data_IF_107270997394
#
_entry.id   IF_107270997394
#
_cell.length_a   1.000
_cell.length_b   1.000
_cell.length_c   1.000
_cell.angle_alpha   90.00
_cell.angle_beta   90.00
_cell.angle_gamma   90.00
#
_symmetry.space_group_name_H-M   'P 1'
#
loop_
_entity.id
_entity.type
_entity.pdbx_description
1 polymer ?
#
# COMPACT_ATOMS: atom_id res chain seq x y z
N UNK A 1 -11.24 23.57 0.08
CA UNK A 1 -10.33 22.40 -0.06
C UNK A 1 -10.07 21.28 -0.76
N UNK A 2 -9.51 20.67 -1.43
CA UNK A 2 -9.28 20.39 -2.64
C UNK A 2 -9.16 18.81 -1.94
N UNK A 3 -8.63 18.71 -1.03
CA UNK A 3 -8.67 17.35 -0.45
C UNK A 3 -8.63 17.68 1.54
N UNK A 4 -9.35 16.89 2.07
CA UNK A 4 -9.24 17.15 3.28
C UNK A 4 -9.33 15.51 3.92
N UNK A 5 -8.77 15.19 4.94
CA UNK A 5 -8.14 14.01 5.90
C UNK A 5 -8.03 14.50 7.35
N UNK A 6 -8.50 13.25 7.42
CA UNK A 6 -9.16 13.31 8.94
C UNK A 6 -8.57 11.78 9.65
N UNK A 7 -7.17 11.63 9.93
CA UNK A 7 -6.44 10.64 10.24
C UNK A 7 -6.74 10.20 12.02
N UNK A 8 -7.56 9.25 12.46
CA UNK A 8 -8.49 9.38 13.59
C UNK A 8 -7.20 7.83 14.10
N UNK A 9 -6.37 8.20 15.08
CA UNK A 9 -5.32 6.85 15.26
C UNK A 9 -5.06 6.32 17.16
N UNK A 10 -4.18 6.07 17.40
CA UNK A 10 -4.12 5.13 18.87
C UNK A 10 -3.05 5.52 18.75
N UNK A 11 -2.89 6.50 20.66
CA UNK A 11 -2.22 6.98 21.46
C UNK A 11 -2.19 7.51 22.88
N UNK A 12 -1.37 8.69 23.35
CA UNK A 12 -1.75 9.22 24.55
C UNK A 12 -1.62 10.71 24.40
N UNK A 13 -2.19 11.12 25.12
CA UNK A 13 -2.94 12.56 24.78
C UNK A 13 -2.11 13.34 23.42
N UNK A 14 -1.00 13.89 23.08
CA UNK A 14 -0.68 14.20 21.19
C UNK A 14 0.01 13.61 20.17
N UNK A 15 0.58 12.79 21.33
CA UNK A 15 1.74 11.26 21.15
C UNK A 15 1.16 10.10 20.61
N UNK A 16 1.38 9.84 19.16
CA UNK A 16 0.70 8.93 18.79
C UNK A 16 1.20 7.77 19.24
N UNK A 17 0.62 6.54 19.26
CA UNK A 17 1.10 4.73 19.17
C UNK A 17 2.44 4.45 18.45
N UNK A 18 3.52 4.03 18.62
CA UNK A 18 4.48 3.76 17.63
C UNK A 18 4.40 3.30 16.28
N UNK A 19 4.17 3.55 15.34
CA UNK A 19 4.12 2.80 14.03
C UNK A 19 2.52 3.29 13.88
N UNK A 20 1.48 4.19 14.32
CA UNK A 20 0.06 4.38 14.45
C UNK A 20 0.20 6.11 13.91
N UNK A 21 1.36 6.53 13.72
CA UNK A 21 1.60 8.59 13.35
C UNK A 21 1.11 8.26 11.91
N UNK A 22 1.04 9.55 11.21
CA UNK A 22 1.02 10.22 9.80
C UNK A 22 1.58 11.08 9.59
N UNK A 23 2.56 11.53 8.80
CA UNK A 23 3.80 12.70 8.46
C UNK A 23 2.38 13.54 7.64
N UNK A 24 2.20 14.84 7.77
CA UNK A 24 1.71 15.94 7.17
C UNK A 24 2.17 16.10 5.60
N UNK A 25 3.76 15.37 5.21
CA UNK A 25 3.55 15.07 4.15
C UNK A 25 3.48 14.03 3.47
N UNK A 26 2.63 12.80 4.17
CA UNK A 26 2.13 11.72 3.79
C UNK A 26 1.38 11.68 1.92
N UNK A 27 1.67 11.13 1.13
CA UNK A 27 0.97 11.32 -0.09
C UNK A 27 -0.53 11.03 0.07
N UNK A 28 -1.52 11.89 -0.54
CA UNK A 28 -0.86 13.05 -1.49
C UNK A 28 -0.64 14.50 -1.40
N UNK A 29 -0.12 14.53 0.12
CA UNK A 29 0.09 16.00 0.39
C UNK A 29 1.38 16.63 -0.64
N UNK A 30 1.62 17.84 -1.18
CA UNK A 30 2.43 18.03 -1.81
C UNK A 30 1.75 17.78 -3.89
N UNK A 31 0.54 16.79 -3.82
CA UNK A 31 -0.06 16.50 -5.04
C UNK A 31 -0.93 17.21 -5.36
N UNK A 32 -1.50 18.05 -4.11
CA UNK A 32 -2.78 18.43 -4.19
C UNK A 32 -2.82 19.95 -3.75
N UNK A 33 -3.16 21.03 -4.48
CA UNK A 33 -3.11 22.52 -4.07
C UNK A 33 -3.41 22.27 -2.71
N UNK A 34 -4.51 22.76 -2.54
CA UNK A 34 -5.88 22.44 -1.24
C UNK A 34 -6.34 21.32 -0.54
N UNK A 35 -4.35 21.45 0.18
CA UNK A 35 -4.75 19.71 1.20
C UNK A 35 -4.96 20.57 2.64
N UNK A 36 -5.81 19.64 2.98
CA UNK A 36 -6.05 20.14 4.77
C UNK A 36 -5.41 18.36 5.44
N UNK A 37 -4.41 18.26 6.24
CA UNK A 37 -4.22 17.30 7.59
C UNK A 37 -4.90 17.30 8.51
N UNK A 38 -5.76 16.64 9.67
CA UNK A 38 -6.37 16.74 10.70
C UNK A 38 -6.06 15.23 11.43
N UNK A 39 -5.86 15.41 12.58
CA UNK A 39 -5.48 14.21 13.16
C UNK A 39 -6.07 14.26 14.78
N UNK A 40 -6.43 12.86 15.49
CA UNK A 40 -6.71 13.05 16.42
C UNK A 40 -6.44 11.77 17.04
N UNK A 41 -5.96 11.25 18.34
CA UNK A 41 -5.46 10.29 19.14
C UNK A 41 -6.70 9.87 20.07
N UNK A 42 -6.90 8.46 20.13
CA UNK A 42 -7.33 7.84 20.91
C UNK A 42 -6.22 7.16 22.11
N UNK A 43 -7.17 6.74 23.29
CA UNK A 43 -5.97 5.72 24.03
C UNK A 43 -6.06 4.74 23.44
N UNK A 44 -5.26 4.02 23.67
CA UNK A 44 -5.38 2.66 23.18
C UNK A 44 -4.67 1.96 24.61
N UNK A 45 -5.23 0.93 25.78
CA UNK A 45 -4.79 0.80 26.47
C UNK A 45 -4.00 -1.09 26.16
N UNK A 46 -3.79 -0.81 24.87
CA UNK A 46 -2.71 -2.17 24.80
C UNK A 46 -0.97 -2.10 23.94
N UNK A 47 -0.08 -2.78 24.42
CA UNK A 47 1.06 -2.52 24.13
C UNK A 47 1.30 -2.79 22.31
N UNK A 48 1.09 -1.74 21.32
CA UNK A 48 1.53 -1.92 20.00
C UNK A 48 2.96 -1.86 19.69
N UNK A 49 3.52 -2.69 18.64
CA UNK A 49 4.70 -2.60 18.17
C UNK A 49 4.61 -2.74 16.42
N UNK A 50 5.63 -2.61 16.61
CA UNK A 50 6.07 -2.70 15.06
C UNK A 50 5.43 -4.42 13.79
N UNK A 51 5.00 -3.96 12.60
CA UNK A 51 4.52 -5.22 12.05
C UNK A 51 5.25 -4.40 10.30
N UNK A 52 5.04 -5.38 9.68
CA UNK A 52 5.90 -5.00 8.89
C UNK A 52 5.02 -3.98 7.77
N UNK A 53 5.87 -2.62 7.64
CA UNK A 53 5.32 -1.55 6.63
C UNK A 53 4.83 -0.74 7.92
N UNK A 54 5.30 -0.46 9.04
CA UNK A 54 4.98 0.30 9.63
C UNK A 54 4.37 1.80 8.78
N UNK A 55 2.75 2.00 9.24
CA UNK A 55 1.68 3.09 9.07
C UNK A 55 1.63 2.96 7.33
N UNK A 56 2.36 2.54 6.93
CA UNK A 56 2.45 2.75 5.08
C UNK A 56 1.49 1.51 4.82
N UNK A 57 1.53 0.11 5.81
CA UNK A 57 0.35 -1.15 5.62
C UNK A 57 -0.82 -0.31 5.49
N UNK A 58 -1.78 0.67 6.59
CA UNK A 58 -2.84 0.99 6.79
C UNK A 58 -2.87 1.74 5.48
N UNK A 59 -1.86 3.13 5.24
CA UNK A 59 -1.87 4.13 4.97
C UNK A 59 -2.49 4.27 3.10
N UNK A 60 -1.92 3.28 2.84
CA UNK A 60 -1.59 3.09 1.02
C UNK A 60 -2.92 2.14 0.82
N UNK A 61 -3.79 1.72 1.81
CA UNK A 61 -5.12 1.12 1.68
C UNK A 61 -5.98 2.28 1.63
N UNK A 62 -5.49 2.94 2.43
CA UNK A 62 -6.81 4.18 2.70
C UNK A 62 -6.45 5.38 1.67
N UNK A 63 -5.48 5.55 1.17
CA UNK A 63 -5.05 6.80 0.33
C UNK A 63 -5.41 6.33 -1.31
N UNK A 64 -4.91 5.02 -1.45
CA UNK A 64 -4.91 4.40 -2.70
C UNK A 64 -6.14 4.38 -3.08
N UNK A 65 -7.26 3.50 -2.09
CA UNK A 65 -8.50 3.21 -2.46
C UNK A 65 -9.05 4.31 -2.55
N UNK A 66 -8.98 5.43 -2.20
CA UNK A 66 -9.70 6.67 -1.92
C UNK A 66 -9.22 7.80 -3.46
N UNK A 67 -7.91 7.48 -3.55
CA UNK A 67 -8.00 7.97 -4.98
C UNK A 67 -8.65 6.77 -6.07
N UNK A 68 -8.43 5.75 -6.00
CA UNK A 68 -9.35 4.95 -7.34
C UNK A 68 -11.14 5.48 -6.92
N UNK A 69 -11.57 5.57 -5.90
CA UNK A 69 -13.10 6.17 -5.77
C UNK A 69 -12.63 7.63 -6.67
N UNK A 70 -11.65 8.53 -6.72
CA UNK A 70 -12.01 9.94 -7.30
C UNK A 70 -11.91 9.49 -8.64
N UNK A 71 -10.84 8.64 -9.54
CA UNK A 71 -10.64 7.91 -10.82
C UNK A 71 -12.02 7.81 -11.34
N UNK A 72 -12.46 6.62 -10.98
CA UNK A 72 -14.20 6.16 -11.10
C UNK A 72 -15.40 7.99 -10.71
N UNK A 73 -14.85 8.78 -9.95
CA UNK A 73 -15.99 9.44 -9.88
C UNK A 73 -15.66 10.64 -10.83
N UNK A 74 -14.63 10.75 -11.55
CA UNK A 74 -14.13 11.66 -12.52
C UNK A 74 -14.72 10.78 -13.89
N UNK A 75 -14.79 9.76 -14.02
CA UNK A 75 -15.10 8.92 -15.00
C UNK A 75 -13.49 8.16 -15.90
N UNK A 76 -12.96 8.49 -15.15
CA UNK A 76 -11.24 8.32 -15.80
C UNK A 76 -10.98 7.04 -15.60
N UNK A 77 -10.13 6.19 -16.56
CA UNK A 77 -9.47 5.25 -15.68
C UNK A 77 -8.48 5.20 -14.69
N UNK A 78 -8.38 4.64 -13.85
CA UNK A 78 -7.95 4.20 -12.43
C UNK A 78 -5.55 4.84 -12.38
N UNK A 79 -5.30 4.23 -13.42
CA UNK A 79 -4.33 3.96 -13.60
C UNK A 79 -3.44 5.38 -14.34
N UNK A 80 -4.63 5.98 -15.36
CA UNK A 80 -4.39 7.36 -15.86
C UNK A 80 -4.47 8.14 -15.07
N UNK A 81 -5.70 8.40 -13.92
CA UNK A 81 -5.50 9.36 -13.21
C UNK A 81 -4.50 9.55 -12.08
N UNK A 82 -3.99 8.47 -11.66
CA UNK A 82 -2.79 8.12 -10.95
C UNK A 82 -1.38 9.21 -11.72
N UNK A 83 -0.96 8.63 -12.58
CA UNK A 83 -0.26 9.50 -13.25
C UNK A 83 -0.84 10.93 -13.66
N UNK A 84 -1.85 11.26 -14.23
CA UNK A 84 -2.21 12.72 -14.00
C UNK A 84 -2.39 13.52 -13.01
N UNK A 85 -2.25 12.53 -11.50
CA UNK A 85 -2.14 13.07 -10.51
C UNK A 85 -0.46 13.82 -10.14
N UNK A 86 0.09 12.85 -10.48
CA UNK A 86 1.64 12.76 -10.67
C UNK A 86 2.30 13.57 -11.42
N UNK A 87 2.06 13.99 -12.61
CA UNK A 87 1.93 15.14 -13.66
C UNK A 87 1.44 16.56 -13.50
N UNK A 88 1.58 17.00 -12.20
CA UNK A 88 1.09 18.33 -11.72
C UNK A 88 2.16 19.47 -11.34
N UNK A 89 2.60 20.41 -12.18
CA UNK A 89 3.17 21.21 -12.21
C UNK A 89 4.06 21.61 -10.34
N UNK A 90 5.49 21.69 -10.38
CA UNK A 90 6.13 22.33 -9.21
C UNK A 90 6.50 21.30 -8.30
N UNK A 91 6.30 19.64 -8.55
CA UNK A 91 6.91 18.63 -7.85
C UNK A 91 7.51 18.02 -8.02
N UNK A 92 9.32 18.74 -8.72
CA UNK A 92 10.11 17.82 -8.48
C UNK A 92 10.19 17.89 -7.01
N UNK A 93 11.24 16.55 -6.71
CA UNK A 93 11.81 16.17 -5.70
C UNK A 93 12.07 17.41 -4.76
N UNK A 94 10.91 16.95 -3.30
CA UNK A 94 11.05 18.16 -2.53
C UNK A 94 12.51 17.86 -1.78
N UNK A 95 13.29 19.06 -2.10
CA UNK A 95 14.58 19.00 -1.36
C UNK A 95 14.76 18.97 -0.06
N UNK A 96 15.36 18.14 -0.13
CA UNK A 96 15.65 17.21 1.89
C UNK A 96 15.16 15.48 1.80
N UNK A 97 15.26 15.14 0.39
CA UNK A 97 14.95 13.80 0.14
C UNK A 97 16.08 13.13 1.21
N UNK A 98 15.61 11.88 1.70
CA UNK A 98 16.67 11.08 2.73
C UNK A 98 18.40 10.86 2.36
N UNK A 99 18.99 11.23 3.16
CA UNK A 99 20.00 11.11 2.79
C UNK A 99 20.40 9.53 2.67
N UNK A 100 21.11 8.69 1.72
CA UNK A 100 21.92 7.55 1.87
C UNK A 100 22.14 7.58 3.51
N UNK A 101 21.55 6.61 4.38
CA UNK A 101 22.06 5.77 5.41
C UNK A 101 23.70 5.36 5.53
N UNK A 102 24.24 6.51 5.84
CA UNK A 102 25.63 6.17 5.91
C UNK A 102 25.81 5.26 7.51
N UNK A 103 26.69 4.30 7.15
CA UNK A 103 26.84 3.71 8.24
C UNK A 103 27.24 4.61 9.66
N UNK A 104 27.00 4.59 10.43
CA UNK A 104 27.07 5.01 11.94
C UNK A 104 26.74 6.68 12.19
N UNK A 105 25.58 6.93 11.27
CA UNK A 105 25.34 8.80 11.63
C UNK A 105 24.29 8.19 12.41
N UNK A 106 24.55 9.24 13.58
CA UNK A 106 23.58 9.07 14.92
C UNK A 106 21.97 9.10 14.24
N UNK A 107 21.25 8.63 15.27
CA UNK A 107 19.57 8.81 14.97
C UNK A 107 19.03 9.83 15.11
N UNK A 108 18.31 10.48 13.92
CA UNK A 108 17.90 12.32 14.55
C UNK A 108 17.31 11.97 15.44
N UNK A 109 16.87 13.65 16.02
CA UNK A 109 16.06 13.70 17.18
C UNK A 109 14.57 14.24 16.60
N UNK A 110 13.32 13.87 17.29
CA UNK A 110 12.25 13.80 17.15
C UNK A 110 11.69 14.87 16.28
N UNK A 111 12.11 15.97 16.83
CA UNK A 111 12.02 17.04 15.66
C UNK A 111 12.78 17.03 14.61
N UNK A 112 13.77 16.18 13.94
CA UNK A 112 14.35 16.16 13.08
C UNK A 112 13.70 14.74 11.88
N UNK A 113 12.50 14.78 12.46
CA UNK A 113 11.68 13.29 11.25
C UNK A 113 12.02 13.97 9.74
N UNK A 114 12.13 13.79 8.86
CA UNK A 114 12.99 13.89 7.91
C UNK A 114 11.64 14.55 7.10
N UNK A 115 11.73 15.25 6.22
CA UNK A 115 10.37 15.32 5.56
C UNK A 115 10.73 14.54 4.61
N UNK A 116 9.50 13.60 3.83
CA UNK A 116 9.20 12.42 2.93
C UNK A 116 9.03 13.11 1.75
N UNK A 117 10.51 12.91 1.14
CA UNK A 117 10.47 13.57 0.05
C UNK A 117 10.10 12.66 -1.47
N UNK A 118 9.11 12.92 -2.04
CA UNK A 118 8.94 11.96 -2.80
C UNK A 118 9.37 12.32 -4.28
N UNK A 119 10.38 11.34 -4.98
CA UNK A 119 10.55 11.05 -7.15
C UNK A 119 9.68 11.12 -7.37
N UNK A 120 8.79 11.81 -7.96
CA UNK A 120 7.87 11.48 -8.82
C UNK A 120 8.20 10.95 -10.55
N UNK A 121 9.22 11.21 -10.74
CA UNK A 121 10.12 10.05 -11.57
C UNK A 121 9.59 8.65 -11.46
N UNK A 122 10.40 8.31 -10.01
CA UNK A 122 10.23 7.20 -10.29
C UNK A 122 8.68 6.36 -9.68
N UNK A 123 8.25 7.43 -8.45
CA UNK A 123 6.40 7.05 -9.25
C UNK A 123 5.70 6.52 -10.35
N UNK A 124 6.43 7.55 -11.39
CA UNK A 124 5.75 7.55 -12.39
C UNK A 124 6.01 5.72 -12.94
N UNK A 125 7.37 5.44 -12.97
CA UNK A 125 8.07 4.64 -13.47
C UNK A 125 7.82 3.48 -13.37
N UNK A 126 7.61 3.30 -11.97
CA UNK A 126 6.69 1.84 -11.51
C UNK A 126 5.37 1.94 -11.89
N UNK A 127 4.51 3.04 -11.87
CA UNK A 127 3.13 2.86 -12.73
C UNK A 127 3.46 2.23 -13.69
N UNK A 128 4.31 3.05 -14.72
CA UNK A 128 3.72 2.58 -15.95
C UNK A 128 4.90 1.31 -16.51
N UNK A 129 5.71 0.94 -15.87
CA UNK A 129 6.06 -0.19 -15.42
C UNK A 129 5.25 -1.93 -15.36
N UNK A 130 4.31 -1.25 -14.61
CA UNK A 130 3.48 -2.41 -13.71
C UNK A 130 2.10 -2.08 -15.04
N UNK A 131 1.65 -1.26 -15.44
CA UNK A 131 0.73 -1.11 -16.67
C UNK A 131 1.25 -2.29 -17.23
N UNK A 132 2.72 -1.87 -18.37
CA UNK A 132 2.99 -2.43 -19.40
C UNK A 132 2.82 -4.01 -19.09
N UNK A 133 3.69 -4.25 -18.36
CA UNK A 133 3.87 -5.54 -17.33
C UNK A 133 2.48 -6.22 -17.25
N UNK A 134 1.52 -5.88 -17.09
CA UNK A 134 0.02 -6.37 -16.74
C UNK A 134 -0.31 -6.24 -17.84
N UNK A 135 -0.15 -5.74 -18.98
CA UNK A 135 -1.36 -5.65 -19.99
C UNK A 135 -2.28 -4.61 -19.68
N UNK A 136 -2.54 -3.77 -18.74
CA UNK A 136 -3.47 -2.51 -18.42
C UNK A 136 -3.68 -2.24 -19.89
N UNK A 137 -5.89 -2.18 -19.56
CA UNK A 137 -6.30 -1.98 -20.85
C UNK A 137 -6.50 -3.00 -22.06
N UNK A 138 -5.62 -3.92 -21.90
CA UNK A 138 -5.76 -4.81 -22.90
C UNK A 138 -5.86 -6.54 -22.62
N UNK A 139 -6.33 -6.47 -21.30
CA UNK A 139 -6.77 -7.81 -21.37
C UNK A 139 -8.13 -8.10 -21.09
N UNK A 140 -8.72 -9.28 -21.73
CA UNK A 140 -9.95 -9.19 -21.94
C UNK A 140 -10.46 -9.98 -20.59
N UNK A 141 -11.12 -9.44 -19.51
CA UNK A 141 -11.96 -10.17 -18.25
C UNK A 141 -13.19 -10.57 -18.50
N UNK A 142 -13.21 -11.94 -17.66
CA UNK A 142 -14.57 -12.55 -17.54
C UNK A 142 -15.21 -11.69 -17.14
N UNK A 143 -16.88 -11.89 -16.64
CA UNK A 143 -17.80 -11.34 -15.73
C UNK A 143 -17.37 -11.77 -14.36
N UNK A 144 -17.38 -11.21 -13.55
CA UNK A 144 -16.91 -10.98 -11.93
C UNK A 144 -15.59 -11.12 -12.02
N UNK A 145 -15.08 -10.79 -12.94
CA UNK A 145 -13.07 -10.35 -12.55
C UNK A 145 -12.64 -9.29 -12.70
N UNK A 146 -11.34 -8.76 -12.39
CA UNK A 146 -11.06 -7.13 -11.99
C UNK A 146 -9.98 -7.12 -11.90
N UNK A 147 -9.14 -5.92 -12.45
CA UNK A 147 -8.09 -5.63 -12.38
C UNK A 147 -8.02 -4.74 -11.43
N UNK A 148 -7.46 -4.12 -10.51
CA UNK A 148 -7.17 -3.31 -9.53
C UNK A 148 -5.45 -2.56 -9.48
N UNK A 149 -5.04 -1.33 -9.80
CA UNK A 149 -3.71 -0.48 -9.51
C UNK A 149 -3.43 -0.11 -8.05
N UNK A 150 -2.36 -0.13 -7.57
CA UNK A 150 -1.99 0.93 -6.57
C UNK A 150 -0.87 0.99 -6.54
N UNK A 151 -0.08 2.46 -6.21
CA UNK A 151 1.20 2.41 -5.58
C UNK A 151 1.51 2.94 -4.26
N UNK A 152 2.69 2.89 -4.20
CA UNK A 152 3.27 3.74 -2.93
C UNK A 152 4.74 3.90 -2.52
N UNK A 153 5.13 4.91 -1.70
CA UNK A 153 6.45 5.00 -1.59
C UNK A 153 6.53 4.68 0.01
N UNK A 154 7.34 3.72 0.36
CA UNK A 154 8.02 3.74 1.40
C UNK A 154 9.29 2.86 2.05
N UNK A 155 9.91 3.45 2.81
CA UNK A 155 11.54 3.11 3.10
C UNK A 155 12.62 3.16 2.01
N UNK A 156 12.18 4.57 1.06
CA UNK A 156 13.29 4.63 0.18
C UNK A 156 12.49 3.89 -1.08
N UNK A 157 11.96 2.83 -1.07
CA UNK A 157 11.14 2.01 -2.09
C UNK A 157 9.99 2.49 -2.80
N UNK A 158 10.01 2.61 -3.95
CA UNK A 158 8.76 3.06 -4.69
C UNK A 158 8.46 1.61 -5.58
N UNK A 159 6.92 1.29 -5.19
CA UNK A 159 6.31 0.01 -5.68
C UNK A 159 5.25 0.38 -6.35
N UNK A 160 4.08 -0.26 -7.30
CA UNK A 160 3.19 -0.24 -8.03
C UNK A 160 2.74 -1.73 -8.10
N UNK A 161 1.66 -1.86 -7.79
CA UNK A 161 0.95 -2.89 -8.42
C UNK A 161 -0.13 -3.22 -8.98
N UNK A 162 -0.14 -4.46 -9.89
CA UNK A 162 -1.78 -4.67 -10.52
C UNK A 162 -2.06 -5.63 -10.05
N UNK A 163 -3.49 -6.01 -9.73
CA UNK A 163 -4.22 -7.01 -9.21
C UNK A 163 -5.10 -7.94 -10.22
N UNK A 164 -5.07 -8.88 -10.39
CA UNK A 164 -6.08 -9.64 -11.10
C UNK A 164 -6.91 -10.48 -9.92
N UNK A 165 -8.19 -10.24 -9.86
CA UNK A 165 -8.97 -11.04 -9.13
C UNK A 165 -10.42 -11.73 -10.05
N UNK A 166 -10.89 -12.79 -9.01
CA UNK A 166 -11.73 -13.08 -9.61
C UNK A 166 -13.43 -13.21 -8.62
N UNK A 167 -13.97 -12.62 -8.52
CA UNK A 167 -15.18 -13.17 -7.73
C UNK A 167 -16.61 -14.00 -7.20
N UNK A 168 -17.02 -14.65 -7.20
CA UNK A 168 -17.78 -15.52 -7.51
C UNK A 168 -19.01 -14.88 -6.85
N UNK A 169 -20.19 -15.68 -7.15
CA UNK A 169 -21.41 -14.85 -6.30
C UNK A 169 -21.64 -14.94 -5.06
N UNK A 170 -21.09 -15.75 -4.45
CA UNK A 170 -20.81 -15.98 -2.78
C UNK A 170 -19.96 -15.59 -2.16
N UNK A 171 -19.05 -14.17 -3.16
CA UNK A 171 -18.10 -13.55 -2.04
C UNK A 171 -16.65 -13.98 -2.33
N UNK A 172 -16.53 -15.02 -2.94
CA UNK A 172 -15.32 -16.52 -2.77
C UNK A 172 -14.40 -15.31 -3.68
N UNK A 173 -13.50 -14.97 -3.09
CA UNK A 173 -12.14 -13.97 -3.74
C UNK A 173 -10.98 -14.89 -3.74
N UNK A 174 -10.77 -14.85 -5.52
CA UNK A 174 -9.27 -15.61 -5.64
C UNK A 174 -8.69 -14.14 -6.20
N UNK A 175 -7.40 -14.35 -5.65
CA UNK A 175 -5.89 -13.65 -6.48
C UNK A 175 -5.37 -14.64 -7.79
N UNK A 176 -6.01 -14.04 -8.67
CA UNK A 176 -4.62 -15.16 -10.00
C UNK A 176 -3.59 -14.28 -9.75
N UNK A 177 -3.35 -13.37 -10.00
CA UNK A 177 -1.85 -13.05 -10.39
C UNK A 177 -1.75 -11.56 -9.90
N UNK A 178 -0.76 -11.25 -9.01
CA UNK A 178 -0.02 -10.23 -8.81
C UNK A 178 1.18 -9.52 -9.52
N UNK A 179 1.54 -8.50 -9.98
CA UNK A 179 2.29 -7.80 -10.82
C UNK A 179 2.85 -6.93 -10.24
N UNK A 180 3.95 -6.40 -10.11
CA UNK A 180 4.94 -6.02 -8.63
C UNK A 180 5.93 -5.25 -9.48
N UNK A 181 6.16 -3.89 -9.81
CA UNK A 181 6.78 -3.31 -10.30
C UNK A 181 7.49 -1.98 -9.04
N UNK A 182 8.89 -2.31 -9.03
CA UNK A 182 9.64 -2.19 -7.92
C UNK A 182 10.57 -1.13 -8.13
N UNK A 183 11.48 0.28 -7.56
CA UNK A 183 12.63 0.86 -7.65
C UNK A 183 13.84 0.87 -6.23
N UNK A 184 14.11 0.27 -6.15
CA UNK A 184 14.91 0.18 -5.02
C UNK A 184 16.38 0.90 -5.12
N UNK A 185 16.73 1.29 -6.34
CA UNK A 185 18.16 1.81 -6.90
C UNK A 185 18.50 1.25 -7.81
N UNK A 186 19.96 1.46 -8.13
CA UNK A 186 20.61 0.97 -9.26
C UNK A 186 20.97 -0.45 -9.59
N UNK A 187 20.71 -1.47 -8.38
CA UNK A 187 21.21 -2.41 -8.31
C UNK A 187 20.93 -3.26 -7.34
N UNK A 188 20.25 -4.87 -7.91
CA UNK A 188 19.55 -5.51 -6.94
C UNK A 188 20.77 -6.56 -6.53
N UNK A 189 21.05 -6.50 -5.09
CA UNK A 189 22.56 -6.91 -4.45
C UNK A 189 21.96 -8.40 -4.70
N UNK A 190 21.17 -9.45 -4.24
CA UNK A 190 20.77 -10.59 -4.26
C UNK A 190 19.58 -10.77 -4.93
N UNK A 191 19.27 -10.99 -6.13
CA UNK A 191 18.08 -10.77 -7.02
C UNK A 191 17.61 -12.22 -6.63
N UNK A 192 17.61 -13.07 -6.69
CA UNK A 192 16.63 -14.37 -5.57
C UNK A 192 16.11 -14.18 -4.48
N UNK A 193 16.82 -13.47 -3.20
CA UNK A 193 16.48 -12.72 -2.59
C UNK A 193 15.51 -11.65 -2.31
N UNK A 194 15.48 -10.63 -2.99
CA UNK A 194 14.76 -9.80 -4.16
C UNK A 194 13.86 -9.86 -4.29
N UNK A 195 13.60 -11.01 -4.89
CA UNK A 195 12.31 -11.19 -5.52
C UNK A 195 11.37 -11.96 -4.50
N UNK A 196 11.98 -13.17 -3.32
CA UNK A 196 11.98 -13.58 -2.63
C UNK A 196 11.02 -12.46 -1.51
N UNK A 197 11.59 -11.56 -1.33
CA UNK A 197 11.49 -10.38 -0.07
C UNK A 197 9.81 -9.73 -0.96
N UNK A 198 9.81 -9.69 -1.89
CA UNK A 198 8.57 -8.80 -2.48
C UNK A 198 7.66 -9.95 -2.69
N UNK A 199 7.98 -11.44 -2.93
CA UNK A 199 7.02 -11.94 -3.13
C UNK A 199 6.37 -12.35 -1.89
N UNK A 200 7.58 -12.32 -0.61
CA UNK A 200 6.89 -12.79 0.39
C UNK A 200 5.92 -11.64 1.03
N UNK A 201 6.32 -10.16 0.72
CA UNK A 201 5.29 -8.92 1.05
C UNK A 201 4.15 -9.16 0.69
N UNK A 202 3.94 -9.46 -0.26
CA UNK A 202 2.95 -9.53 -1.24
C UNK A 202 1.72 -10.93 -0.11
N UNK A 203 2.63 -12.18 0.08
CA UNK A 203 1.81 -12.96 1.34
C UNK A 203 1.10 -12.71 2.60
N UNK A 204 2.38 -11.94 2.54
CA UNK A 204 1.72 -10.94 4.23
C UNK A 204 0.81 -9.96 4.25
N UNK A 205 0.76 -8.84 2.87
CA UNK A 205 -0.47 -8.41 2.66
C UNK A 205 -1.81 -8.82 2.50
N UNK A 206 -1.63 -10.27 1.61
CA UNK A 206 -2.90 -10.95 1.51
C UNK A 206 -3.37 -11.16 2.73
N UNK A 207 -2.57 -12.06 3.56
CA UNK A 207 -3.04 -12.67 5.01
C UNK A 207 -3.75 -11.38 5.58
N UNK A 208 -3.20 -10.22 5.79
CA UNK A 208 -3.29 -8.77 6.70
C UNK A 208 -5.00 -8.20 6.13
N UNK A 209 -4.93 -8.30 4.88
CA UNK A 209 -6.00 -8.06 4.32
C UNK A 209 -7.75 -9.20 4.29
N UNK A 210 -6.88 -10.07 5.00
CA UNK A 210 -8.41 -11.01 4.80
C UNK A 210 -9.07 -11.75 6.52
N UNK A 211 -8.01 -11.84 6.81
CA UNK A 211 -8.44 -12.51 8.20
C UNK A 211 -7.66 -11.83 9.63
N UNK A 212 -6.55 -11.49 9.55
CA UNK A 212 -5.29 -10.70 10.47
C UNK A 212 -6.24 -9.45 11.36
N UNK A 213 -7.59 -9.56 12.02
CA UNK A 213 -8.06 -8.61 12.53
C UNK A 213 -7.69 -9.30 14.25
N UNK A 214 -7.16 -8.04 15.16
CA UNK A 214 -7.36 -8.48 16.44
C UNK A 214 -8.45 -7.66 17.24
N UNK A 215 -9.25 -8.45 17.62
CA UNK A 215 -10.35 -7.91 18.16
C UNK A 215 -10.45 -7.90 19.74
N UNK A 216 -11.11 -7.12 20.87
CA UNK A 216 -10.97 -6.80 22.23
C UNK A 216 -12.02 -7.69 22.51
N UNK A 217 -12.40 -8.52 23.30
CA UNK A 217 -13.73 -8.21 24.02
C UNK A 217 -13.29 -8.53 25.58
N UNK A 218 -14.11 -7.14 26.66
CA UNK A 218 -13.57 -6.91 27.98
C UNK A 218 -12.53 -6.79 27.78
N UNK A 219 -11.74 -5.82 27.25
CA UNK A 219 -9.71 -5.98 27.25
C UNK A 219 -8.90 -7.09 26.88
N UNK A 220 -9.37 -7.78 26.07
CA UNK A 220 -9.22 -9.47 26.09
C UNK A 220 -9.13 -9.48 24.70
N UNK A 221 -7.81 -9.52 23.92
CA UNK A 221 -7.57 -10.28 22.88
C UNK A 221 -8.37 -12.02 22.68
N UNK A 222 -9.35 -11.96 21.70
CA UNK A 222 -10.42 -12.41 21.43
C UNK A 222 -9.49 -14.23 20.38
N UNK A 223 -8.63 -13.80 19.59
CA UNK A 223 -7.76 -14.73 18.17
C UNK A 223 -6.77 -15.19 19.24
N UNK A 224 -6.92 -16.41 19.67
CA UNK A 224 -5.67 -17.23 20.62
C UNK A 224 -4.59 -18.19 19.65
N UNK A 225 -5.21 -18.05 18.29
CA UNK A 225 -4.57 -19.13 17.16
C UNK A 225 -5.07 -18.68 15.75
N UNK A 226 -3.51 -19.20 14.73
CA UNK A 226 -3.98 -18.98 13.71
C UNK A 226 -5.45 -19.68 12.86
N UNK A 227 -6.30 -20.67 13.52
CA UNK A 227 -7.40 -21.16 13.19
C UNK A 227 -8.57 -19.67 12.98
N UNK A 228 -8.07 -18.63 13.95
CA UNK A 228 -8.89 -17.45 14.25
C UNK A 228 -8.08 -16.21 13.77
N UNK A 229 -6.78 -16.02 13.46
CA UNK A 229 -5.87 -15.32 12.96
C UNK A 229 -5.10 -15.70 11.86
N UNK A 230 -6.17 -15.90 10.75
CA UNK A 230 -5.36 -17.15 9.64
C UNK A 230 -4.50 -16.46 9.01
N UNK A 231 -3.13 -16.97 8.47
CA UNK A 231 -2.39 -16.92 6.96
C UNK A 231 -2.73 -17.23 5.73
N UNK A 232 -2.31 -16.85 5.01
CA UNK A 232 -3.15 -17.17 3.39
C UNK A 232 -2.14 -18.42 3.32
N UNK A 233 -3.02 -19.65 2.64
CA UNK A 233 -2.20 -20.78 2.95
C UNK A 233 -1.88 -20.95 0.99
N UNK A 234 -0.90 -21.83 1.18
CA UNK A 234 -0.47 -22.31 -0.23
C UNK A 234 -1.34 -22.21 -1.33
N UNK A 235 -2.53 -22.72 -1.50
CA UNK A 235 -2.99 -23.42 -2.14
C UNK A 235 -4.29 -21.69 -2.71
N UNK A 236 -4.34 -20.69 -2.10
CA UNK A 236 -4.57 -19.60 -1.66
C UNK A 236 -3.43 -18.62 -2.64
N UNK A 237 -2.14 -18.96 -2.52
CA UNK A 237 -0.77 -17.92 -3.07
C UNK A 237 -1.14 -17.62 -4.47
N UNK A 238 -1.46 -16.69 -4.70
CA UNK A 238 -1.37 -15.88 -6.42
C UNK A 238 -0.18 -16.35 -7.31
N UNK A 239 -0.12 -16.18 -8.10
CA UNK A 239 1.27 -15.99 -9.02
C UNK A 239 1.83 -14.57 -8.72
N UNK A 240 2.83 -14.64 -8.56
CA UNK A 240 3.61 -12.91 -8.07
C UNK A 240 4.57 -13.07 -9.33
N UNK A 241 4.81 -12.09 -10.08
CA UNK A 241 5.65 -11.58 -10.97
C UNK A 241 6.33 -10.21 -10.61
N UNK A 242 7.56 -10.17 -9.91
CA UNK A 242 8.51 -9.43 -9.61
C UNK A 242 9.18 -8.94 -11.11
N UNK A 243 9.46 -7.36 -11.08
CA UNK A 243 9.87 -6.30 -11.87
C UNK A 243 11.07 -5.29 -11.10
N UNK A 244 12.10 -5.40 -11.51
CA UNK A 244 12.58 -4.40 -10.73
C UNK A 244 12.99 -2.94 -11.56
N UNK A 245 12.66 -2.02 -11.65
CA UNK A 245 12.70 -0.54 -12.52
C UNK A 245 14.23 -0.54 -12.55
N UNK A 246 15.47 -0.94 -13.16
CA UNK A 246 16.82 0.18 -12.87
C UNK A 246 16.53 1.48 -12.87
N UNK A 247 17.34 2.21 -12.05
CA UNK A 247 17.32 3.79 -11.85
C UNK A 247 19.03 4.42 -11.41
N UNK A 248 19.60 5.03 -11.57
CA UNK A 248 20.48 5.60 -10.96
C UNK A 248 20.84 6.05 -9.76
N UNK A 249 19.75 5.92 -9.11
CA UNK A 249 20.03 6.15 -8.04
C UNK A 249 20.09 5.32 -6.47
N UNK A 250 20.64 5.33 -5.57
CA UNK A 250 21.83 4.60 -4.46
C UNK A 250 20.88 3.43 -4.25
N UNK A 251 21.53 2.10 -3.95
CA UNK A 251 20.21 0.98 -3.22
C UNK A 251 19.97 1.19 -2.05
N UNK A 252 18.89 0.59 -1.84
CA UNK A 252 18.02 0.96 -0.93
C UNK A 252 17.21 -0.33 -0.30
N UNK A 253 16.72 -0.10 1.02
CA UNK A 253 16.19 -1.67 1.78
C UNK A 253 14.96 -2.16 0.67
N UNK A 254 14.54 -3.36 0.81
CA UNK A 254 13.99 -4.22 0.55
C UNK A 254 12.71 -4.93 1.44
N UNK A 255 12.92 -4.73 2.33
CA UNK A 255 12.33 -5.37 3.55
C UNK A 255 11.25 -5.14 3.54
N UNK A 256 10.54 -4.39 3.11
CA UNK A 256 9.11 -4.03 3.47
C UNK A 256 8.26 -2.92 2.46
N UNK A 257 8.89 -2.66 1.44
CA UNK A 257 8.09 -1.45 0.60
C UNK A 257 7.11 -1.91 -0.71
N UNK A 258 7.39 -3.55 -0.53
CA UNK A 258 6.36 -4.08 -1.49
C UNK A 258 4.93 -4.58 -1.04
N UNK A 259 5.20 -4.52 0.37
CA UNK A 259 3.81 -5.03 0.98
C UNK A 259 2.59 -3.68 0.80
N UNK A 260 3.08 -2.61 0.90
CA UNK A 260 1.81 -1.65 1.21
C UNK A 260 0.66 -1.19 -0.39
N UNK A 261 1.37 -1.81 -0.93
CA UNK A 261 0.26 -1.29 -2.36
C UNK A 261 -0.81 -2.84 -2.79
N UNK A 262 -0.45 -3.94 -1.91
CA UNK A 262 -1.53 -5.16 -2.52
C UNK A 262 -2.58 -4.74 -1.65
N UNK A 263 -2.82 -4.78 -0.76
CA UNK A 263 -4.00 -4.02 0.07
C UNK A 263 -5.24 -3.47 -0.81
N UNK A 264 -4.57 -2.07 -1.29
CA UNK A 264 -5.87 -1.36 -2.30
C UNK A 264 -5.94 -2.06 -3.24
N UNK A 265 -4.91 -2.58 -4.23
CA UNK A 265 -4.53 -3.17 -5.62
C UNK A 265 -5.84 -4.33 -5.38
N UNK A 266 -5.81 -5.13 -4.66
CA UNK A 266 -6.87 -6.26 -4.46
C UNK A 266 -7.90 -5.82 -4.21
N UNK A 267 -8.49 -4.78 -3.23
CA UNK A 267 -9.54 -4.48 -3.00
C UNK A 267 -10.09 -3.34 -4.51
N UNK A 268 -9.72 -2.30 -4.94
CA UNK A 268 -9.77 -1.66 -6.17
C UNK A 268 -9.88 -2.62 -7.29
N UNK A 269 -9.68 -3.93 -7.32
CA UNK A 269 -9.83 -5.16 -8.26
C UNK A 269 -11.41 -5.87 -7.58
N UNK A 270 -11.32 -5.65 -6.39
CA UNK A 270 -12.62 -6.30 -6.19
C UNK A 270 -13.75 -5.34 -6.29
N UNK A 271 -13.69 -3.84 -6.27
CA UNK A 271 -14.34 -3.08 -7.12
C UNK A 271 -14.64 -3.10 -8.41
N UNK A 272 -13.75 -3.28 -9.26
CA UNK A 272 -13.78 -3.72 -10.86
C UNK A 272 -14.51 -4.63 -10.93
N UNK A 273 -14.50 -6.06 -10.59
CA UNK A 273 -15.32 -6.90 -10.68
C UNK A 273 -16.10 -6.66 -10.11
N UNK A 274 -16.92 -6.14 -9.30
CA UNK A 274 -18.25 -6.24 -8.20
C UNK A 274 -19.25 -5.33 -8.18
N UNK A 275 -18.59 -3.83 -8.59
CA UNK A 275 -19.12 -3.07 -7.70
C UNK A 275 -19.04 -2.55 -6.27
N UNK A 276 -18.54 -3.08 -5.61
CA UNK A 276 -18.43 -3.38 -4.16
C UNK A 276 -17.08 -2.33 -3.44
N UNK A 277 -17.26 -1.59 -3.18
CA UNK A 277 -16.31 -0.78 -2.43
C UNK A 277 -15.88 -1.48 -1.24
N UNK A 278 -14.38 -1.71 -0.52
CA UNK A 278 -14.36 -2.07 0.47
C UNK A 278 -13.72 -0.66 1.48
N UNK A 279 -13.94 -0.43 2.42
CA UNK A 279 -13.80 0.62 3.11
C UNK A 279 -12.80 0.70 4.27
N UNK A 280 -13.11 -0.74 5.19
CA UNK A 280 -12.73 -1.69 6.32
C UNK A 280 -12.00 -2.66 6.25
N UNK A 281 -11.00 -2.64 6.41
CA UNK A 281 -10.60 -4.09 6.74
C UNK A 281 -10.82 -5.28 8.14
N UNK A 282 -11.14 -6.18 8.22
CA UNK A 282 -10.43 -7.08 6.64
C UNK A 282 -11.56 -7.46 5.71
N UNK A 283 -11.29 -8.01 4.83
CA UNK A 283 -12.25 -8.51 3.88
C UNK A 283 -13.53 -9.83 4.79
N UNK A 284 -12.85 -10.39 5.44
CA UNK A 284 -14.09 -11.43 5.84
C UNK A 284 -15.11 -10.34 6.94
N UNK A 285 -14.62 -9.31 7.39
CA UNK A 285 -15.56 -8.80 7.88
C UNK A 285 -17.00 -7.80 6.54
N UNK A 286 -16.04 -7.95 5.56
CA UNK A 286 -17.34 -7.09 4.45
C UNK A 286 -17.44 -8.46 3.58
N UNK A 287 -17.95 -9.45 4.24
CA UNK A 287 -18.66 -11.09 3.47
C UNK A 287 -17.51 -11.67 2.78
N UNK A 288 -16.32 -11.66 2.70
CA UNK A 288 -15.66 -12.07 1.45
C UNK A 288 -14.91 -13.60 2.03
N UNK A 289 -14.76 -14.17 1.46
CA UNK A 289 -13.34 -15.75 1.92
C UNK A 289 -12.52 -15.74 0.63
N UNK A 290 -11.29 -16.56 1.01
CA UNK A 290 -11.01 -16.72 -0.19
C UNK A 290 -11.54 -18.13 -1.12
N UNK A 291 -11.34 -18.16 -2.22
CA UNK A 291 -11.59 -19.73 -2.74
C UNK A 291 -10.58 -20.53 -3.27
#
# INVERSE_FOLDING_TARGET
VAWSNHFISYGDGETFAPSASIAPTEFPSGFVKNFAMYSSVMPLRLKTGALRAPGANSQAFVMQSFIDELAHAAGKDPLEFRLDLLAQPGQEMVKGAAKPKVENEPAPTPAAARPQAYDVARMRGVLEAVAERSGWGKRKLTKGSGLGVAFHYSFQGYFAHVAEVSVSANNALKVHKVWVCGDVGSQIINPSGAEQQVQGGVIDGLSELMFQEITLDKGRVTQRNYNQHQLLRIRQAPQIDVHFVASNNPPTGLGEPALPPVLPAVCNAIFAATGKRIRSLPLAKNGFSWA
#
